data_IF_955130145842
#
_entry.id   IF_955130145842
#
_cell.length_a   1.000
_cell.length_b   1.000
_cell.length_c   1.000
_cell.angle_alpha   90.00
_cell.angle_beta   90.00
_cell.angle_gamma   90.00
#
_symmetry.space_group_name_H-M   'P 1'
#
loop_
_entity.id
_entity.type
_entity.pdbx_description
1 polymer ?
#
# COMPACT_ATOMS: atom_id res chain seq x y z
N UNK A 1 -37.88 -12.15 1.99
CA UNK A 1 -37.74 -11.20 1.97
C UNK A 1 -36.16 -11.33 1.39
N UNK A 2 -35.51 -10.40 0.78
CA UNK A 2 -34.11 -10.51 -0.18
C UNK A 2 -33.50 -11.04 1.15
N UNK A 3 -32.03 -11.54 1.01
CA UNK A 3 -31.15 -11.61 1.83
C UNK A 3 -30.10 -10.56 1.89
N UNK A 4 -30.12 -10.01 3.03
CA UNK A 4 -29.16 -8.53 3.43
C UNK A 4 -27.47 -8.96 3.01
N UNK A 5 -27.37 -7.65 2.15
CA UNK A 5 -26.02 -8.12 1.41
C UNK A 5 -24.84 -8.42 2.39
N UNK A 6 -24.20 -9.36 1.76
CA UNK A 6 -22.90 -9.60 3.29
C UNK A 6 -22.04 -8.68 3.11
N UNK A 7 -21.32 -7.84 4.28
CA UNK A 7 -20.31 -7.34 3.71
C UNK A 7 -19.05 -7.64 3.46
N UNK A 8 -18.52 -6.73 2.33
CA UNK A 8 -17.33 -7.36 1.97
C UNK A 8 -16.23 -6.78 2.76
N UNK A 9 -14.65 -7.77 2.79
CA UNK A 9 -13.67 -7.35 3.37
C UNK A 9 -12.80 -6.22 2.24
N UNK A 10 -12.18 -4.83 3.06
CA UNK A 10 -11.37 -4.48 2.08
C UNK A 10 -10.16 -4.01 2.78
N UNK A 11 -9.05 -4.25 2.02
CA UNK A 11 -8.08 -4.24 2.74
C UNK A 11 -6.94 -2.65 2.39
N UNK A 12 -7.88 -1.99 1.62
CA UNK A 12 -6.91 -0.63 1.11
C UNK A 12 -8.72 0.44 1.27
N UNK A 13 -8.69 1.48 1.70
CA UNK A 13 -8.94 2.68 1.80
C UNK A 13 -8.49 3.50 0.94
N UNK A 14 -8.87 4.22 -0.17
CA UNK A 14 -8.27 4.82 -1.55
C UNK A 14 -8.51 6.71 -0.78
N UNK A 15 -7.14 7.36 0.12
CA UNK A 15 -7.44 8.79 0.03
C UNK A 15 -7.89 9.67 -0.86
N UNK A 16 -7.50 9.16 -1.96
CA UNK A 16 -8.49 9.94 -3.40
C UNK A 16 -9.89 9.90 -3.49
N UNK A 17 -10.51 11.26 -3.21
CA UNK A 17 -12.38 10.61 -3.73
C UNK A 17 -13.09 10.70 -5.03
N UNK A 18 -11.97 11.49 -6.11
CA UNK A 18 -11.99 11.92 -7.21
C UNK A 18 -11.12 11.59 -7.81
N UNK A 19 -11.38 11.17 -9.38
CA UNK A 19 -10.46 10.98 -10.63
C UNK A 19 -11.09 11.78 -11.66
N UNK A 20 -10.89 13.22 -12.34
CA UNK A 20 -11.56 14.13 -13.25
C UNK A 20 -11.23 14.28 -14.34
N UNK A 21 -10.74 14.54 -15.47
CA UNK A 21 -10.24 15.45 -17.06
C UNK A 21 -9.78 16.41 -16.21
N UNK A 22 -8.31 16.96 -16.70
CA UNK A 22 -7.71 18.00 -16.52
C UNK A 22 -8.45 19.01 -16.89
N UNK A 23 -8.71 20.58 -16.88
CA UNK A 23 -8.70 21.55 -17.37
C UNK A 23 -10.73 21.50 -17.48
N UNK A 24 -11.17 21.30 -16.72
CA UNK A 24 -12.77 20.57 -16.75
C UNK A 24 -13.37 20.76 -15.80
N UNK A 25 -13.97 21.58 -15.20
CA UNK A 25 -14.97 22.10 -13.74
C UNK A 25 -15.90 20.80 -13.66
N UNK A 26 -16.09 20.28 -12.55
CA UNK A 26 -16.51 19.36 -11.92
C UNK A 26 -17.92 19.66 -12.46
N UNK A 27 -18.72 20.79 -12.33
CA UNK A 27 -20.02 20.77 -12.45
C UNK A 27 -20.35 20.53 -14.26
N UNK A 28 -19.55 20.39 -14.70
CA UNK A 28 -20.06 20.09 -16.07
C UNK A 28 -19.69 18.58 -16.79
N UNK A 29 -19.56 17.89 -16.10
CA UNK A 29 -18.56 16.53 -15.83
C UNK A 29 -20.04 15.66 -14.96
N UNK A 30 -19.95 14.77 -16.00
CA UNK A 30 -21.19 13.45 -15.47
C UNK A 30 -20.28 12.35 -14.47
N UNK A 31 -21.22 12.05 -13.35
CA UNK A 31 -20.06 11.51 -12.23
C UNK A 31 -21.10 9.95 -12.42
N UNK A 32 -20.03 9.02 -12.19
CA UNK A 32 -20.12 7.82 -11.85
C UNK A 32 -19.24 6.90 -10.47
N UNK A 33 -19.62 6.17 -10.00
CA UNK A 33 -19.32 6.05 -8.52
C UNK A 33 -18.98 4.66 -8.48
N UNK A 34 -17.57 4.55 -8.44
CA UNK A 34 -16.92 3.32 -7.96
C UNK A 34 -17.25 2.90 -6.49
N UNK A 35 -17.97 1.70 -5.79
CA UNK A 35 -17.27 1.53 -4.50
C UNK A 35 -15.81 1.39 -4.21
N UNK A 36 -15.99 1.11 -2.85
CA UNK A 36 -15.30 0.87 -1.73
C UNK A 36 -14.59 -0.38 -1.98
N UNK A 37 -15.70 -1.46 -2.39
CA UNK A 37 -15.65 -2.94 -2.61
C UNK A 37 -15.03 -3.58 -4.47
N UNK A 38 -15.66 -2.11 -5.44
CA UNK A 38 -14.99 -2.25 -6.69
C UNK A 38 -13.50 -1.85 -6.86
N UNK A 39 -13.55 -0.90 -6.45
CA UNK A 39 -11.95 -0.48 -5.89
C UNK A 39 -11.08 -1.41 -5.82
N UNK A 40 -11.46 -2.10 -4.24
CA UNK A 40 -10.84 -2.96 -3.72
C UNK A 40 -10.66 -4.37 -4.60
N UNK A 41 -11.63 -4.70 -5.57
CA UNK A 41 -11.53 -5.49 -6.27
C UNK A 41 -10.57 -5.03 -7.83
N UNK A 42 -10.29 -4.02 -7.71
CA UNK A 42 -9.44 -3.85 -9.19
C UNK A 42 -8.00 -3.86 -8.22
N UNK A 43 -7.98 -3.63 -7.31
CA UNK A 43 -6.60 -3.44 -6.67
C UNK A 43 -5.51 -4.75 -6.60
N UNK A 44 -6.96 -6.12 -6.15
CA UNK A 44 -6.47 -6.97 -5.55
C UNK A 44 -6.03 -7.70 -6.83
N UNK A 45 -6.89 -7.82 -8.54
CA UNK A 45 -6.60 -8.40 -9.54
C UNK A 45 -5.30 -7.58 -10.14
N UNK A 46 -5.96 -6.60 -10.72
CA UNK A 46 -5.36 -5.55 -11.45
C UNK A 46 -3.85 -4.84 -10.82
N UNK A 47 -4.10 -4.49 -10.07
CA UNK A 47 -2.85 -3.87 -9.76
C UNK A 47 -1.96 -4.93 -8.57
N UNK A 48 -2.42 -5.63 -7.61
CA UNK A 48 -1.46 -6.65 -7.23
C UNK A 48 -1.11 -8.36 -7.91
N UNK A 49 -1.97 -8.38 -9.04
CA UNK A 49 -2.09 -9.51 -9.82
C UNK A 49 -2.58 -10.76 -9.61
N UNK A 50 -3.11 -10.70 -8.34
CA UNK A 50 -3.80 -11.67 -7.31
C UNK A 50 -4.86 -12.94 -8.69
N UNK A 51 -4.66 -14.31 -8.14
CA UNK A 51 -5.25 -14.97 -8.81
C UNK A 51 -7.23 -14.58 -8.38
N UNK A 52 -7.85 -15.19 -9.34
CA UNK A 52 -9.00 -14.84 -8.85
C UNK A 52 -10.06 -15.66 -7.47
N UNK A 53 -9.64 -16.54 -7.56
CA UNK A 53 -9.64 -17.24 -6.22
C UNK A 53 -8.90 -16.72 -4.67
N UNK A 54 -7.59 -16.41 -5.04
CA UNK A 54 -6.67 -15.65 -3.70
C UNK A 54 -7.74 -14.26 -3.14
N UNK A 55 -7.71 -13.80 -4.44
CA UNK A 55 -8.57 -12.32 -4.81
C UNK A 55 -10.55 -12.37 -3.88
N UNK A 56 -10.94 -13.61 -3.68
CA UNK A 56 -12.09 -13.62 -4.16
C UNK A 56 -12.27 -13.87 -1.84
N UNK A 57 -11.17 -14.98 -1.46
CA UNK A 57 -10.94 -14.94 -0.19
C UNK A 57 -10.40 -13.99 0.70
N UNK A 58 -9.59 -13.32 0.18
CA UNK A 58 -8.98 -11.76 0.89
C UNK A 58 -10.29 -11.32 1.12
N UNK A 59 -11.42 -10.87 -0.12
CA UNK A 59 -12.86 -9.94 0.23
C UNK A 59 -13.72 -11.01 0.77
N UNK A 60 -13.70 -12.20 1.19
CA UNK A 60 -14.91 -12.57 2.25
C UNK A 60 -15.76 -13.21 0.90
N UNK A 61 -15.63 -13.25 -0.15
CA UNK A 61 -16.33 -13.77 -1.00
C UNK A 61 -16.49 -14.79 -1.84
N UNK A 62 -17.38 -15.27 -2.57
CA UNK A 62 -17.40 -16.55 -3.56
C UNK A 62 -16.23 -15.97 -4.86
N UNK A 63 -16.18 -16.67 -5.84
CA UNK A 63 -15.40 -16.41 -6.88
C UNK A 63 -16.26 -16.17 -7.86
N UNK A 64 -17.74 -16.14 -8.21
CA UNK A 64 -18.50 -15.57 -9.44
C UNK A 64 -18.90 -14.25 -8.72
N UNK A 65 -18.73 -13.89 -7.50
CA UNK A 65 -19.36 -12.69 -7.11
C UNK A 65 -18.44 -12.12 -6.99
N UNK A 66 -17.05 -12.13 -6.90
CA UNK A 66 -15.64 -11.10 -7.04
C UNK A 66 -15.86 -11.00 -8.92
N UNK A 67 -16.11 -11.89 -9.49
CA UNK A 67 -15.92 -11.75 -10.59
C UNK A 67 -16.82 -10.65 -11.41
N UNK A 68 -17.76 -11.07 -10.48
CA UNK A 68 -19.39 -9.55 -11.08
C UNK A 68 -18.85 -8.39 -10.79
N UNK A 69 -18.43 -8.34 -9.59
CA UNK A 69 -17.78 -7.13 -8.71
C UNK A 69 -16.80 -6.31 -9.66
N UNK A 70 -15.63 -7.40 -9.72
CA UNK A 70 -14.61 -6.72 -10.88
C UNK A 70 -14.75 -6.43 -12.16
N UNK A 71 -16.06 -6.97 -12.79
CA UNK A 71 -16.27 -6.84 -14.11
C UNK A 71 -17.35 -5.49 -14.04
N UNK A 72 -17.82 -5.14 -13.24
CA UNK A 72 -18.74 -3.94 -12.81
C UNK A 72 -17.71 -2.91 -13.03
N UNK A 73 -16.47 -3.10 -11.79
CA UNK A 73 -15.69 -1.67 -11.82
C UNK A 73 -15.03 -1.96 -12.74
N UNK A 74 -14.62 -2.44 -13.55
CA UNK A 74 -13.47 -2.28 -15.05
C UNK A 74 -14.76 -1.34 -15.71
N UNK A 75 -15.98 -2.43 -16.27
CA UNK A 75 -16.82 -0.82 -17.18
C UNK A 75 -17.22 -0.03 -16.46
N UNK A 76 -16.85 0.34 -15.19
CA UNK A 76 -17.14 1.94 -14.89
C UNK A 76 -15.73 2.82 -15.16
N UNK A 77 -15.03 2.20 -14.54
CA UNK A 77 -13.85 3.01 -14.93
C UNK A 77 -13.51 3.18 -16.29
N UNK A 78 -13.65 1.58 -17.26
CA UNK A 78 -13.75 2.36 -18.61
C UNK A 78 -14.80 3.10 -19.60
N UNK A 79 -15.75 3.61 -19.06
CA UNK A 79 -16.62 4.58 -19.35
C UNK A 79 -16.11 5.90 -18.79
N UNK A 80 -15.96 6.12 -17.19
CA UNK A 80 -15.04 7.12 -17.52
C UNK A 80 -13.75 7.89 -17.83
N UNK A 81 -12.91 6.86 -18.46
CA UNK A 81 -12.13 6.95 -18.95
C UNK A 81 -12.43 7.47 -20.57
N UNK A 82 -13.12 6.28 -21.49
CA UNK A 82 -14.07 7.03 -22.51
C UNK A 82 -14.59 8.03 -23.10
N UNK A 83 -15.89 8.25 -21.72
CA UNK A 83 -16.82 9.14 -22.26
C UNK A 83 -16.18 10.86 -21.35
N UNK A 84 -15.02 10.50 -20.74
CA UNK A 84 -14.46 11.88 -19.55
C UNK A 84 -15.41 12.00 -18.79
N UNK A 85 -15.99 11.26 -17.61
CA UNK A 85 -16.69 11.20 -16.59
C UNK A 85 -15.82 11.65 -14.95
N UNK A 86 -16.39 12.09 -14.31
CA UNK A 86 -15.58 11.93 -12.97
C UNK A 86 -15.58 10.38 -12.28
N UNK A 87 -14.20 10.13 -11.96
CA UNK A 87 -14.84 8.59 -11.16
C UNK A 87 -14.71 9.15 -9.87
N UNK A 88 -16.01 8.99 -8.94
CA UNK A 88 -16.26 9.16 -7.84
C UNK A 88 -15.60 8.00 -6.80
N UNK A 89 -15.16 7.88 -6.13
CA UNK A 89 -14.72 6.81 -5.23
C UNK A 89 -15.75 7.00 -3.90
N UNK A 90 -16.50 6.30 -3.69
CA UNK A 90 -17.83 6.37 -2.45
C UNK A 90 -18.24 5.26 -1.42
N UNK A 91 -18.61 4.90 -0.68
CA UNK A 91 -20.15 4.21 -0.47
C UNK A 91 -19.32 2.29 -0.89
N UNK A 92 -20.36 1.66 -0.50
CA UNK A 92 -20.04 0.31 -0.98
C UNK A 92 -20.74 -0.67 0.80
N UNK A 93 -20.93 -2.18 0.57
CA UNK A 93 -21.02 -2.75 1.69
C UNK A 93 -19.83 -3.53 1.97
N UNK A 94 -19.14 -2.88 2.78
CA UNK A 94 -17.55 -3.39 3.47
C UNK A 94 -17.28 -3.26 5.12
N UNK A 95 -16.31 -4.16 5.65
CA UNK A 95 -15.52 -3.62 6.31
C UNK A 95 -14.09 -3.72 6.30
N UNK A 96 -13.56 -3.01 6.69
CA UNK A 96 -12.23 -2.81 6.97
C UNK A 96 -11.48 -3.93 7.49
N UNK A 97 -10.30 -3.96 7.03
CA UNK A 97 -9.20 -5.02 7.73
C UNK A 97 -7.97 -4.38 7.34
N UNK A 98 -7.99 -3.87 8.44
CA UNK A 98 -6.40 -3.66 8.69
C UNK A 98 -5.34 -4.60 8.78
N UNK A 99 -4.12 -4.88 7.65
CA UNK A 99 -3.37 -5.78 7.07
C UNK A 99 -2.36 -5.68 8.48
N UNK A 100 -1.95 -4.72 9.14
CA UNK A 100 -1.33 -4.57 10.23
C UNK A 100 -2.08 -4.86 11.68
N UNK A 101 -3.49 -5.83 11.49
CA UNK A 101 -4.06 -6.35 12.97
C UNK A 101 -4.16 -7.96 12.84
N UNK A 102 -2.92 -8.54 12.04
CA UNK A 102 -3.02 -9.79 12.00
C UNK A 102 -1.88 -10.15 12.79
N UNK A 103 -2.23 -11.35 13.65
CA UNK A 103 -1.02 -11.91 14.83
C UNK A 103 -0.53 -12.74 14.03
N UNK A 104 -0.14 -12.93 12.53
CA UNK A 104 0.96 -14.26 12.14
C UNK A 104 1.11 -12.86 10.98
N UNK A 105 2.55 -12.50 10.90
CA UNK A 105 2.64 -11.49 10.16
C UNK A 105 4.55 -11.18 10.03
N UNK A 106 4.82 -10.43 9.31
CA UNK A 106 6.30 -9.59 8.72
C UNK A 106 6.18 -8.39 8.90
N UNK A 107 7.02 -8.02 10.12
CA UNK A 107 7.58 -6.64 9.92
C UNK A 107 8.50 -5.92 9.46
N UNK A 108 8.86 -5.38 8.71
CA UNK A 108 10.08 -4.32 8.11
C UNK A 108 10.51 -3.18 8.86
N UNK A 109 11.45 -3.24 9.33
CA UNK A 109 11.65 -2.09 9.72
C UNK A 109 13.58 -1.59 8.48
N UNK A 110 13.13 -0.21 8.39
CA UNK A 110 14.26 0.57 8.02
C UNK A 110 15.52 0.84 8.54
N UNK A 111 16.85 0.30 8.57
CA UNK A 111 17.61 0.59 9.40
C UNK A 111 19.04 1.06 9.26
N UNK A 112 19.90 1.66 9.53
CA UNK A 112 21.12 1.94 8.96
C UNK A 112 22.19 0.83 9.34
N UNK A 113 22.37 0.05 10.79
CA UNK A 113 23.18 -0.47 11.36
C UNK A 113 23.02 -2.09 11.44
N UNK A 114 21.41 -2.62 11.06
CA UNK A 114 21.00 -3.87 11.14
C UNK A 114 20.17 -3.80 12.76
N UNK A 115 20.24 -2.76 14.04
CA UNK A 115 19.13 -2.66 14.95
C UNK A 115 18.48 -1.43 15.32
N UNK A 116 18.64 -0.26 14.90
CA UNK A 116 18.36 0.59 14.93
C UNK A 116 17.19 0.98 13.64
N UNK A 117 15.92 1.64 14.29
CA UNK A 117 15.01 2.00 13.42
C UNK A 117 15.58 3.59 12.39
N UNK A 118 16.13 3.50 11.02
CA UNK A 118 16.29 4.30 10.45
C UNK A 118 15.32 5.64 10.22
N UNK A 119 15.99 6.59 10.27
CA UNK A 119 15.26 8.28 10.34
C UNK A 119 14.84 8.84 9.36
N UNK A 120 15.20 7.68 8.16
CA UNK A 120 14.61 7.71 6.95
C UNK A 120 14.87 6.68 5.98
N UNK A 121 13.22 6.43 5.77
CA UNK A 121 13.06 4.68 4.70
C UNK A 121 13.95 5.05 3.20
N UNK A 122 13.83 5.93 2.60
CA UNK A 122 14.92 6.00 1.63
C UNK A 122 15.95 5.70 1.22
N UNK A 123 16.77 6.08 2.20
CA UNK A 123 18.18 6.45 2.74
C UNK A 123 18.62 5.29 3.51
N UNK A 124 17.66 4.14 4.10
CA UNK A 124 18.22 3.06 4.77
C UNK A 124 19.19 2.11 3.79
N UNK A 125 20.32 2.02 4.35
CA UNK A 125 20.98 0.87 3.61
C UNK A 125 20.20 -0.91 3.35
N UNK A 126 19.45 -0.72 5.02
CA UNK A 126 19.01 -1.90 5.02
C UNK A 126 18.00 -2.32 5.67
N UNK A 127 17.26 -3.14 5.37
CA UNK A 127 15.97 -3.89 6.71
C UNK A 127 16.03 -4.97 7.05
N UNK A 128 15.31 -4.88 8.15
CA UNK A 128 15.12 -5.95 9.59
C UNK A 128 13.82 -6.07 9.03
N UNK A 129 13.79 -7.66 8.93
CA UNK A 129 12.62 -8.55 8.36
C UNK A 129 12.03 -9.30 9.80
N UNK A 130 11.20 -8.61 10.48
CA UNK A 130 10.61 -9.66 12.04
C UNK A 130 9.64 -10.57 11.04
N UNK A 131 10.04 -11.75 11.83
CA UNK A 131 8.81 -12.64 11.65
C UNK A 131 8.16 -12.70 12.81
N UNK A 132 7.04 -12.57 13.00
CA UNK A 132 5.75 -12.36 14.08
C UNK A 132 5.13 -13.74 14.11
N UNK A 133 4.66 -14.47 14.84
CA UNK A 133 3.73 -15.70 15.34
C UNK A 133 2.86 -15.34 16.75
N UNK A 134 1.58 -15.31 16.33
CA UNK A 134 0.49 -15.26 17.40
C UNK A 134 1.51 -13.99 18.67
N UNK A 135 1.70 -13.09 17.60
CA UNK A 135 1.52 -11.75 18.55
C UNK A 135 3.46 -11.79 18.81
N UNK A 136 4.03 -12.63 19.17
CA UNK A 136 5.74 -12.84 18.79
C UNK A 136 6.81 -12.59 18.33
N UNK A 137 7.64 -12.41 18.28
CA UNK A 137 8.88 -12.41 16.95
C UNK A 137 9.72 -13.29 17.36
N UNK A 138 9.33 -14.31 16.46
CA UNK A 138 10.01 -15.71 16.07
C UNK A 138 11.47 -15.79 15.67
N UNK A 139 11.64 -14.58 14.55
CA UNK A 139 12.77 -14.56 13.94
C UNK A 139 13.14 -13.26 13.42
N UNK A 140 14.45 -12.92 12.90
CA UNK A 140 14.70 -11.46 12.42
C UNK A 140 15.60 -11.82 11.47
N UNK A 141 15.84 -11.49 10.07
CA UNK A 141 16.66 -11.76 9.50
C UNK A 141 17.01 -9.75 8.64
N UNK A 142 18.13 -9.74 8.22
CA UNK A 142 18.78 -8.31 8.03
C UNK A 142 18.51 -8.47 6.66
N UNK A 143 17.83 -7.69 5.66
CA UNK A 143 17.94 -7.65 3.89
C UNK A 143 18.83 -6.56 3.48
N UNK A 144 19.61 -6.41 2.85
CA UNK A 144 20.48 -5.57 2.26
C UNK A 144 19.52 -4.38 1.07
N UNK A 145 19.63 -3.35 1.63
CA UNK A 145 18.91 -2.40 0.44
C UNK A 145 19.60 -1.97 -0.87
N UNK A 146 19.64 -3.32 -1.35
CA UNK A 146 20.63 -3.03 -2.87
C UNK A 146 19.77 -2.19 -4.16
N UNK A 147 18.62 -1.40 -3.77
CA UNK A 147 17.62 -0.45 -4.62
C UNK A 147 17.98 0.80 -4.49
N UNK A 148 18.71 0.93 -3.79
CA UNK A 148 19.50 2.68 -4.33
C UNK A 148 20.18 2.42 -5.50
N UNK A 149 20.34 2.91 -6.50
CA UNK A 149 20.79 3.27 -7.89
C UNK A 149 22.36 4.33 -7.26
N UNK A 150 23.79 3.20 -7.07
CA UNK A 150 24.88 3.38 -7.02
C UNK A 150 24.89 5.08 -7.93
N UNK A 151 25.09 6.22 -7.18
CA UNK A 151 25.57 7.73 -7.06
C UNK A 151 26.99 7.82 -7.64
N UNK A 152 27.79 6.73 -7.98
CA UNK A 152 29.10 7.07 -8.76
C UNK A 152 29.15 8.51 -9.79
N UNK A 153 29.62 9.43 -7.98
CA UNK A 153 29.85 10.85 -8.67
C UNK A 153 31.23 10.45 -10.24
N UNK A 154 30.64 10.94 -11.65
CA UNK A 154 31.49 10.92 -12.24
C UNK A 154 30.89 12.71 -12.96
N UNK A 155 31.49 13.43 -13.06
CA UNK A 155 31.71 14.69 -13.22
C UNK A 155 31.56 14.58 -14.31
N UNK A 156 30.94 14.66 -15.36
CA UNK A 156 30.59 14.87 -16.60
C UNK A 156 29.90 15.76 -17.27
N UNK A 157 29.70 17.29 -17.60
CA UNK A 157 28.36 17.94 -17.89
C UNK A 157 28.13 17.64 -19.68
N UNK A 158 26.64 17.05 -19.53
CA UNK A 158 26.31 17.24 -20.70
C UNK A 158 24.50 17.50 -20.05
N UNK A 159 23.89 18.19 -20.62
CA UNK A 159 22.71 18.92 -20.61
C UNK A 159 21.64 17.82 -21.52
N UNK A 160 20.92 17.18 -20.67
CA UNK A 160 20.05 15.89 -21.45
C UNK A 160 18.50 16.54 -20.56
N UNK A 161 17.39 16.66 -20.69
CA UNK A 161 16.25 16.65 -20.46
C UNK A 161 15.63 15.77 -19.44
N UNK A 162 14.97 16.65 -17.93
CA UNK A 162 14.21 15.14 -17.02
C UNK A 162 12.89 14.73 -17.21
N UNK A 163 13.47 13.66 -17.43
CA UNK A 163 11.99 12.51 -17.53
C UNK A 163 12.01 11.99 -16.05
N UNK A 164 11.98 12.48 -14.79
CA UNK A 164 11.53 11.75 -13.87
C UNK A 164 11.30 10.53 -13.90
N UNK A 165 11.92 9.25 -13.48
CA UNK A 165 11.56 7.94 -13.50
C UNK A 165 11.76 7.26 -12.16
N UNK A 166 11.15 7.78 -11.03
CA UNK A 166 10.93 7.41 -9.51
C UNK A 166 9.91 6.00 -9.73
N UNK A 167 9.18 5.73 -10.12
CA UNK A 167 8.46 4.76 -10.33
C UNK A 167 9.16 3.10 -10.15
N UNK A 168 10.31 3.12 -10.55
CA UNK A 168 11.42 2.17 -10.79
C UNK A 168 11.96 1.71 -9.51
N UNK A 169 12.22 2.39 -8.32
CA UNK A 169 12.59 2.04 -7.31
C UNK A 169 11.86 1.43 -6.14
N UNK A 170 10.65 2.27 -6.31
CA UNK A 170 9.57 1.58 -5.18
C UNK A 170 9.08 0.45 -5.46
N UNK A 171 8.72 0.22 -6.72
CA UNK A 171 8.14 -0.82 -7.00
C UNK A 171 8.91 -2.19 -7.29
N UNK A 172 10.59 -1.96 -7.01
CA UNK A 172 11.25 -3.14 -6.54
C UNK A 172 11.76 -3.15 -5.00
N UNK A 173 11.40 -2.10 -4.16
CA UNK A 173 11.45 -2.57 -2.69
C UNK A 173 10.04 -2.93 -2.03
N UNK A 174 8.69 -2.75 -3.21
CA UNK A 174 7.60 -3.72 -3.01
C UNK A 174 7.84 -5.10 -2.91
N UNK A 175 8.49 -5.10 -4.56
CA UNK A 175 8.63 -6.79 -4.35
C UNK A 175 9.58 -7.44 -3.62
N UNK A 176 10.44 -6.87 -3.16
CA UNK A 176 11.16 -7.86 -2.09
C UNK A 176 10.77 -7.51 -0.69
N UNK A 177 9.63 -7.00 -0.35
CA UNK A 177 8.56 -7.07 1.22
C UNK A 177 7.48 -8.10 0.63
N UNK A 178 7.59 -9.45 -0.12
CA UNK A 178 6.50 -10.22 -0.02
C UNK A 178 6.51 -10.82 1.38
N UNK A 179 5.25 -10.89 1.34
CA UNK A 179 4.79 -11.28 2.74
C UNK A 179 5.13 -10.49 3.95
N UNK A 180 5.56 -9.22 4.02
CA UNK A 180 5.49 -8.16 4.60
C UNK A 180 4.10 -7.65 4.63
N UNK A 181 3.70 -6.98 6.12
CA UNK A 181 2.36 -6.52 6.36
C UNK A 181 2.39 -5.42 6.62
N UNK A 182 3.40 -5.28 7.65
CA UNK A 182 4.24 -3.72 8.21
C UNK A 182 5.62 -3.34 8.24
N UNK A 183 5.64 -1.71 7.74
CA UNK A 183 7.10 -0.86 7.51
C UNK A 183 7.30 -0.25 8.65
N UNK A 184 7.80 -0.29 9.44
CA UNK A 184 8.76 0.86 10.40
C UNK A 184 9.63 1.40 10.11
N UNK A 185 9.56 3.07 10.49
CA UNK A 185 10.78 3.95 9.99
C UNK A 185 10.32 5.61 10.72
N UNK A 186 11.62 5.70 10.96
CA UNK A 186 11.92 7.24 11.50
C UNK A 186 11.17 8.59 10.57
N UNK A 187 10.84 7.92 9.21
CA UNK A 187 10.43 9.05 8.03
C UNK A 187 10.57 8.35 6.69
N UNK A 188 9.18 8.46 6.06
CA UNK A 188 8.60 8.09 4.62
C UNK A 188 8.14 9.03 4.31
N UNK A 189 8.82 9.48 2.71
CA UNK A 189 8.06 10.20 1.68
C UNK A 189 6.56 10.16 1.72
N UNK A 190 5.64 11.15 1.30
CA UNK A 190 4.12 10.60 1.01
C UNK A 190 3.95 9.33 -0.05
N UNK A 191 4.86 9.69 -0.88
CA UNK A 191 4.07 9.09 -2.31
C UNK A 191 4.39 7.12 -1.83
N UNK A 192 5.89 7.03 -1.00
CA UNK A 192 5.93 5.88 -0.49
C UNK A 192 4.99 4.95 0.14
N UNK A 193 4.57 5.90 1.41
CA UNK A 193 3.09 5.42 1.92
C UNK A 193 2.22 4.89 1.15
N UNK A 194 1.73 5.88 0.41
CA UNK A 194 0.53 5.46 -0.05
C UNK A 194 1.07 4.26 -1.31
N UNK A 195 1.91 4.01 -1.79
CA UNK A 195 2.81 2.78 -2.81
C UNK A 195 2.40 1.89 -1.50
N UNK A 196 3.02 1.87 -0.58
CA UNK A 196 2.67 0.18 0.74
C UNK A 196 1.63 0.20 0.45
N UNK A 197 0.47 1.24 0.97
CA UNK A 197 -0.75 0.95 1.57
C UNK A 197 -1.29 0.47 0.37
N UNK A 198 -1.14 0.63 -0.88
CA UNK A 198 -1.76 0.54 -2.39
C UNK A 198 -1.52 -1.29 -2.30
N UNK A 199 -0.65 -2.03 -1.89
CA UNK A 199 0.17 -2.68 -1.80
C UNK A 199 -0.34 -3.79 -0.66
N UNK A 200 -1.24 -3.39 0.27
CA UNK A 200 -1.57 -3.75 1.58
C UNK A 200 -0.35 -3.83 2.80
N UNK A 201 0.38 -2.79 2.75
CA UNK A 201 1.74 -3.06 3.63
C UNK A 201 1.15 -1.56 4.41
N UNK A 202 1.62 -1.71 5.70
CA UNK A 202 0.83 -0.64 6.58
C UNK A 202 2.20 0.55 7.44
N UNK A 203 2.79 1.36 6.64
CA UNK A 203 3.62 2.26 6.75
C UNK A 203 3.37 2.91 8.03
N UNK A 204 4.12 2.46 9.18
CA UNK A 204 4.29 3.37 10.81
C UNK A 204 5.41 4.04 10.36
N UNK A 205 5.32 5.57 10.95
CA UNK A 205 6.29 6.11 11.33
C UNK A 205 6.59 6.33 12.86
N UNK A 206 7.86 6.20 13.28
CA UNK A 206 7.74 6.24 14.49
C UNK A 206 8.86 6.91 15.37
N UNK A 207 9.33 7.45 16.24
CA UNK A 207 10.25 8.22 16.85
C UNK A 207 11.34 7.45 17.98
N UNK A 208 10.57 6.39 17.86
CA UNK A 208 11.79 4.94 18.98
C UNK A 208 13.02 4.80 17.83
N UNK A 209 14.45 4.33 18.36
CA UNK A 209 15.36 4.45 17.89
C UNK A 209 15.29 2.64 18.12
N UNK A 210 15.59 1.96 18.22
CA UNK A 210 15.27 0.58 18.47
C UNK A 210 14.58 -0.33 18.13
N UNK A 211 15.23 -0.68 16.56
CA UNK A 211 14.15 -1.76 16.03
C UNK A 211 13.68 -2.84 16.43
N UNK A 212 14.23 -4.08 17.37
CA UNK A 212 13.37 -4.73 17.96
C UNK A 212 12.24 -3.98 19.10
N UNK A 213 13.00 -2.96 20.14
CA UNK A 213 11.81 -2.40 20.49
C UNK A 213 10.83 -1.68 19.91
N UNK A 214 10.65 -1.19 18.96
CA UNK A 214 9.71 -0.47 17.89
C UNK A 214 8.71 -1.49 17.66
N UNK A 215 9.05 -2.91 17.01
CA UNK A 215 8.35 -3.71 16.92
C UNK A 215 7.60 -4.31 18.12
N UNK A 216 8.04 -4.70 19.45
CA UNK A 216 7.54 -5.12 20.36
C UNK A 216 6.06 -4.17 20.83
N UNK A 217 6.59 -2.63 20.86
CA UNK A 217 5.77 -1.73 21.10
C UNK A 217 4.49 -1.96 20.36
N UNK A 218 4.99 -2.05 18.89
CA UNK A 218 4.03 -1.64 17.86
C UNK A 218 2.79 -3.10 18.01
N UNK A 219 3.39 -4.43 18.65
CA UNK A 219 2.66 -5.50 18.48
C UNK A 219 1.42 -5.46 19.85
N UNK A 220 2.34 -4.87 21.00
CA UNK A 220 1.75 -4.40 21.94
C UNK A 220 0.78 -3.02 22.03
N UNK A 221 0.70 -2.43 21.07
CA UNK A 221 -0.30 -1.19 20.51
C UNK A 221 0.33 -0.18 21.75
N UNK A 222 1.62 0.13 21.88
CA UNK A 222 1.79 1.23 22.43
C UNK A 222 3.01 2.22 22.23
N UNK A 223 3.52 1.93 20.59
CA UNK A 223 4.35 2.69 19.86
C UNK A 223 4.20 4.00 19.73
N UNK A 224 4.83 4.86 20.02
CA UNK A 224 4.30 6.19 19.48
C UNK A 224 4.96 6.49 18.16
N UNK A 225 4.30 6.81 17.63
CA UNK A 225 3.63 7.10 16.12
C UNK A 225 3.55 8.40 15.35
N UNK A 226 4.03 9.31 14.38
CA UNK A 226 4.04 10.40 13.77
C UNK A 226 2.81 10.67 13.04
N UNK A 227 1.48 11.06 13.28
CA UNK A 227 1.05 11.40 12.32
C UNK A 227 1.41 12.43 11.27
N UNK A 228 2.23 12.40 10.22
CA UNK A 228 2.49 12.99 9.40
C UNK A 228 3.32 12.80 8.63
N UNK A 229 3.51 13.37 7.08
CA UNK A 229 4.61 13.35 6.17
C UNK A 229 5.50 14.55 6.13
N UNK A 230 6.68 13.95 6.04
CA UNK A 230 7.72 15.00 5.92
C UNK A 230 7.49 15.36 4.59
#
# INVERSE_FOLDING_TARGET
>A
MPRPPKCRQVGYLSPVKYFKPAGIPKSELLEITLTQEEMEAVRLKDLLGLEQIEASEKMGVSRPTFHRILKTAREKIARALILGYVLKIEGGSFTYKNPGEEKNMKIAVASVTGQDVSAHFGSAPKFIIFTVEEGKIVSSEVLENTFHGSHHHHHDHHHHEHGHGHGGSHARIIKAFDGVSVVISGGMGWRMQEDLKAHGITPVLTPEKDAQKAVEKYLEGSLDTFEGSC
#
